data_IF_733516628427
#
_entry.id   IF_733516628427
#
_cell.length_a   1.000
_cell.length_b   1.000
_cell.length_c   1.000
_cell.angle_alpha   90.00
_cell.angle_beta   90.00
_cell.angle_gamma   90.00
#
_symmetry.space_group_name_H-M   'P 1'
#
loop_
_entity.id
_entity.type
_entity.pdbx_description
1 polymer ?
#
# COMPACT_ATOMS: atom_id res chain seq x y z
N UNK A 1 -12.84 -3.63 22.82
CA UNK A 1 -11.38 -3.63 21.87
C UNK A 1 -12.15 -2.44 20.41
N UNK A 2 -10.95 -1.46 20.35
CA UNK A 2 -11.45 -1.04 19.34
C UNK A 2 -11.31 -1.30 18.29
N UNK A 3 -11.91 -0.98 16.99
CA UNK A 3 -12.37 -1.36 15.74
C UNK A 3 -10.78 -1.13 15.24
N UNK A 4 -10.50 -1.84 14.25
CA UNK A 4 -9.54 -1.77 13.07
C UNK A 4 -9.31 -0.50 12.67
N UNK A 5 -10.37 0.46 12.16
CA UNK A 5 -11.02 1.67 11.87
C UNK A 5 -9.98 2.62 13.15
N UNK A 6 -10.33 2.51 14.11
CA UNK A 6 -9.84 3.36 15.06
C UNK A 6 -8.14 3.41 14.74
N UNK A 7 -7.65 1.83 15.12
CA UNK A 7 -6.38 2.23 15.34
C UNK A 7 -5.73 2.24 14.16
N UNK A 8 -6.52 2.15 12.65
CA UNK A 8 -5.79 2.36 11.41
C UNK A 8 -5.91 3.83 11.12
N UNK A 9 -6.87 4.61 11.93
CA UNK A 9 -6.99 6.14 11.99
C UNK A 9 -6.25 6.87 12.66
N UNK A 10 -5.47 6.42 13.34
CA UNK A 10 -4.60 7.06 15.07
C UNK A 10 -3.24 6.85 14.06
N UNK A 11 -3.02 5.42 13.50
CA UNK A 11 -1.77 5.04 12.84
C UNK A 11 -1.53 6.01 11.68
N UNK A 12 -2.61 6.29 10.67
CA UNK A 12 -2.80 7.03 9.77
C UNK A 12 -2.36 8.53 10.31
N UNK A 13 -2.71 9.38 11.35
CA UNK A 13 -2.50 10.64 11.90
C UNK A 13 -1.12 10.19 12.31
N UNK A 14 -0.37 9.23 13.22
CA UNK A 14 1.04 8.95 13.80
C UNK A 14 1.97 9.37 12.26
N UNK A 15 1.73 8.74 11.21
CA UNK A 15 2.29 8.33 9.98
C UNK A 15 2.57 10.00 8.97
N UNK A 16 1.60 10.44 8.83
CA UNK A 16 1.34 11.30 8.76
C UNK A 16 2.13 12.65 9.18
N UNK A 17 1.55 12.67 10.39
CA UNK A 17 2.79 13.57 11.73
C UNK A 17 4.37 13.80 10.80
N UNK A 18 4.99 12.70 10.64
CA UNK A 18 6.09 12.62 10.64
C UNK A 18 6.44 12.33 9.15
N UNK A 19 5.87 12.14 8.07
CA UNK A 19 5.65 12.44 6.68
C UNK A 19 5.68 13.94 6.20
N UNK A 20 5.37 14.80 7.08
CA UNK A 20 4.72 15.89 6.72
C UNK A 20 6.45 16.93 7.18
N UNK A 21 7.12 16.65 8.03
CA UNK A 21 7.97 17.07 8.38
C UNK A 21 8.93 16.82 7.41
N UNK A 22 9.35 16.15 6.37
CA UNK A 22 10.20 15.89 5.35
C UNK A 22 9.59 16.52 3.64
N UNK A 23 8.20 16.96 4.07
CA UNK A 23 7.31 17.22 2.78
C UNK A 23 7.25 18.41 2.67
N UNK A 24 7.55 19.57 3.14
CA UNK A 24 7.14 20.70 3.11
C UNK A 24 6.56 21.42 1.57
N UNK A 25 5.63 21.75 1.90
CA UNK A 25 5.01 22.17 0.44
C UNK A 25 5.08 21.19 -0.74
N UNK A 26 4.67 19.98 -0.35
CA UNK A 26 4.65 19.21 -1.47
C UNK A 26 3.24 18.19 -0.67
N UNK A 27 2.77 17.83 -1.92
CA UNK A 27 1.54 16.98 -1.93
C UNK A 27 1.37 15.37 -1.47
N UNK A 28 1.05 15.14 -0.55
CA UNK A 28 1.31 13.71 0.03
C UNK A 28 -0.17 13.02 -0.05
N UNK A 29 0.11 11.59 -0.75
CA UNK A 29 -0.77 10.58 -1.04
C UNK A 29 -0.25 9.14 -0.56
N UNK A 30 -1.00 8.51 0.08
CA UNK A 30 -0.74 7.44 0.90
C UNK A 30 -1.40 6.49 1.02
N UNK A 31 -1.66 5.51 1.35
CA UNK A 31 -2.98 4.53 1.87
C UNK A 31 -1.86 4.35 3.57
N UNK A 32 -3.28 4.32 4.36
CA UNK A 32 -2.33 3.94 5.90
C UNK A 32 -2.85 2.10 6.14
N UNK A 33 -3.67 1.96 5.73
CA UNK A 33 -4.10 0.76 5.53
C UNK A 33 -3.38 -0.29 4.93
N UNK A 34 -2.19 0.00 3.86
CA UNK A 34 -1.87 -0.89 3.23
C UNK A 34 -0.25 -0.98 3.97
N UNK A 35 0.21 0.43 4.43
CA UNK A 35 1.14 0.04 5.34
C UNK A 35 1.14 -0.67 6.61
N UNK A 36 -0.01 -0.37 6.99
CA UNK A 36 -0.68 -1.13 8.34
C UNK A 36 -0.88 -2.33 8.11
N UNK A 37 -1.38 -2.91 6.85
CA UNK A 37 -0.82 -4.76 6.61
C UNK A 37 0.03 -4.97 6.49
N UNK A 38 0.71 -4.51 6.09
CA UNK A 38 2.39 -4.43 5.76
C UNK A 38 2.92 -5.13 7.24
N UNK A 39 2.95 -3.98 8.02
CA UNK A 39 3.08 -4.18 9.60
C UNK A 39 2.79 -5.21 10.24
N UNK A 40 1.49 -5.12 9.76
CA UNK A 40 0.69 -6.66 10.49
C UNK A 40 1.71 -8.31 9.95
N UNK A 41 1.51 -7.97 8.82
CA UNK A 41 2.44 -9.26 8.04
C UNK A 41 3.60 -9.63 8.67
N UNK A 42 4.45 -8.42 9.24
CA UNK A 42 5.65 -8.51 9.86
C UNK A 42 5.90 -8.78 11.33
N UNK A 43 4.41 -8.40 11.98
CA UNK A 43 4.57 -8.97 13.06
C UNK A 43 3.84 -10.20 13.42
N UNK A 44 3.52 -11.19 12.52
CA UNK A 44 2.84 -12.41 12.02
C UNK A 44 4.69 -13.30 12.92
N UNK A 45 5.50 -12.76 12.80
CA UNK A 45 7.07 -13.60 12.31
C UNK A 45 7.86 -12.43 13.35
N UNK A 46 7.36 -11.65 14.58
CA UNK A 46 8.37 -11.02 14.92
C UNK A 46 8.29 -11.60 16.22
N UNK A 47 9.15 -11.60 17.09
CA UNK A 47 9.56 -12.35 18.51
C UNK A 47 9.98 -10.86 19.70
N UNK A 48 9.78 -11.68 20.96
CA UNK A 48 10.99 -10.45 21.72
C UNK A 48 10.13 -9.45 21.81
N UNK A 49 11.45 -8.18 21.66
CA UNK A 49 11.75 -6.76 21.78
C UNK A 49 10.80 -6.08 20.80
N UNK A 50 10.84 -6.98 19.33
CA UNK A 50 10.49 -6.68 18.04
C UNK A 50 9.27 -6.84 18.17
N UNK A 51 8.35 -7.85 18.69
CA UNK A 51 6.96 -7.92 18.75
C UNK A 51 6.32 -7.11 19.46
N UNK A 52 6.76 -6.59 20.45
CA UNK A 52 6.54 -5.49 21.83
C UNK A 52 6.63 -3.98 20.95
N UNK A 53 7.68 -3.69 20.30
CA UNK A 53 7.52 -2.74 19.39
C UNK A 53 6.39 -2.42 18.94
N UNK A 54 6.14 -3.36 18.23
CA UNK A 54 5.15 -3.73 16.72
C UNK A 54 3.75 -3.44 17.75
N UNK A 55 3.41 -3.72 18.96
CA UNK A 55 2.36 -3.98 19.64
C UNK A 55 2.14 -2.34 20.02
N UNK A 56 2.56 -1.62 20.13
CA UNK A 56 2.93 -0.25 20.89
C UNK A 56 2.12 0.68 19.39
N UNK A 57 2.77 0.25 18.03
CA UNK A 57 2.31 0.94 16.77
C UNK A 57 0.53 0.06 16.91
N UNK A 58 -0.32 -0.77 17.38
CA UNK A 58 -1.43 -0.99 16.89
C UNK A 58 -1.44 -2.72 16.53
N UNK A 59 -0.15 -3.35 16.37
CA UNK A 59 -0.43 -4.52 16.34
C UNK A 59 -0.97 -5.59 17.01
N UNK A 60 -1.61 -6.64 17.16
CA UNK A 60 -2.28 -7.30 17.99
C UNK A 60 -2.70 -8.94 17.17
N UNK A 61 -2.62 -9.92 17.99
CA UNK A 61 -2.72 -11.70 17.71
C UNK A 61 -4.12 -11.51 16.97
N UNK A 62 -5.52 -10.70 17.06
CA UNK A 62 -6.44 -11.07 16.74
C UNK A 62 -6.40 -9.87 15.19
N UNK A 63 -5.56 -9.01 14.91
CA UNK A 63 -5.10 -8.15 13.63
C UNK A 63 -5.58 -8.41 12.16
N UNK A 64 -4.79 -9.91 12.54
CA UNK A 64 -4.31 -10.71 10.94
C UNK A 64 -6.35 -11.34 10.40
N UNK A 65 -6.97 -11.46 11.12
CA UNK A 65 -8.30 -11.68 11.19
C UNK A 65 -9.15 -10.32 10.64
N UNK A 66 -8.71 -9.31 11.24
CA UNK A 66 -9.62 -8.27 10.90
C UNK A 66 -8.95 -7.74 10.12
N UNK A 67 -7.76 -7.94 9.23
CA UNK A 67 -7.38 -6.87 7.59
C UNK A 67 -7.93 -8.28 7.10
N UNK A 68 -7.88 -10.06 7.33
CA UNK A 68 -8.33 -10.93 6.31
C UNK A 68 -9.75 -10.57 5.51
N UNK A 69 -10.84 -9.96 7.20
CA UNK A 69 -12.76 -9.46 6.82
C UNK A 69 -12.22 -7.78 6.08
N UNK A 70 -11.75 -6.94 6.39
CA UNK A 70 -11.60 -6.13 5.86
C UNK A 70 -11.33 -5.69 4.17
N UNK A 71 -10.17 -6.55 4.14
CA UNK A 71 -9.92 -6.89 3.02
C UNK A 71 -11.00 -7.27 2.05
N UNK A 72 -11.20 -8.41 2.47
CA UNK A 72 -12.40 -8.83 1.76
C UNK A 72 -13.46 -8.32 1.44
N UNK A 73 -14.08 -7.26 2.43
CA UNK A 73 -14.96 -6.38 2.80
C UNK A 73 -14.52 -5.09 1.36
N UNK A 74 -13.76 -4.71 1.28
CA UNK A 74 -13.39 -3.24 0.14
C UNK A 74 -13.07 -4.04 -0.87
N UNK A 75 -12.36 -4.70 -1.36
CA UNK A 75 -12.31 -5.77 -2.55
C UNK A 75 -13.72 -6.29 -3.55
N UNK A 76 -14.42 -6.00 -2.92
CA UNK A 76 -15.98 -6.54 -3.08
C UNK A 76 -16.25 -6.37 -4.78
N UNK A 77 -16.10 -7.12 -5.75
CA UNK A 77 -16.52 -6.79 -7.01
C UNK A 77 -17.74 -6.39 -7.39
N UNK A 78 -18.74 -5.79 -6.86
CA UNK A 78 -19.77 -5.28 -7.19
C UNK A 78 -19.65 -3.76 -6.97
N UNK A 79 -19.08 -2.89 -6.97
CA UNK A 79 -19.02 -1.44 -6.67
C UNK A 79 -19.16 -0.63 -7.67
N UNK A 80 -19.88 0.12 -7.29
CA UNK A 80 -19.61 1.33 -8.78
C UNK A 80 -18.56 1.96 -8.82
N UNK A 81 -17.55 1.74 -8.59
CA UNK A 81 -16.01 2.46 -7.73
C UNK A 81 -15.35 1.33 -8.98
N UNK A 82 -14.34 1.66 -9.11
CA UNK A 82 -13.05 0.90 -9.65
C UNK A 82 -12.27 1.23 -8.42
N UNK A 83 -11.90 -0.15 -7.47
CA UNK A 83 -10.85 0.17 -6.62
C UNK A 83 -10.66 -1.08 -6.37
N UNK A 84 -9.12 -0.58 -6.87
CA UNK A 84 -8.20 -2.30 -7.22
C UNK A 84 -6.80 -1.63 -5.90
N UNK A 85 -6.94 -2.74 -4.92
CA UNK A 85 -5.79 -3.28 -3.90
C UNK A 85 -5.48 -4.11 -4.21
N UNK A 86 -4.00 -4.19 -4.45
CA UNK A 86 -2.95 -5.61 -4.50
C UNK A 86 -2.04 -5.28 -3.81
N UNK A 87 -2.31 -5.99 -2.72
CA UNK A 87 -1.53 -6.43 -1.49
C UNK A 87 -0.21 -7.51 -1.56
N UNK A 88 0.79 -7.63 -2.21
CA UNK A 88 1.80 -8.96 -1.93
C UNK A 88 2.97 -8.93 -0.79
N UNK A 89 2.90 -9.74 -0.50
CA UNK A 89 4.28 -10.34 0.31
C UNK A 89 4.97 -11.59 -0.65
N UNK A 90 6.64 -11.07 -1.21
CA UNK A 90 7.42 -12.01 -1.20
C UNK A 90 8.20 -12.16 -0.25
N UNK A 91 8.63 -13.24 -0.15
CA UNK A 91 9.31 -13.73 1.37
C UNK A 91 10.60 -14.83 0.05
N UNK A 92 11.80 -15.04 1.37
CA UNK A 92 12.62 -16.29 0.51
C UNK A 92 12.10 -17.31 1.20
N UNK A 93 11.90 -18.13 -0.05
CA UNK A 93 12.03 -19.38 0.13
C UNK A 93 12.47 -20.63 1.15
N UNK A 94 13.57 -19.70 1.81
CA UNK A 94 14.69 -20.49 3.41
C UNK A 94 13.27 -20.29 4.15
N UNK A 95 12.33 -19.27 4.66
CA UNK A 95 11.69 -19.02 5.42
C UNK A 95 10.17 -19.76 5.58
N UNK A 96 10.21 -21.53 5.33
CA UNK A 96 9.14 -22.13 5.04
C UNK A 96 7.37 -21.88 6.17
N UNK A 97 8.46 -21.76 7.85
CA UNK A 97 7.54 -21.91 8.41
C UNK A 97 6.49 -20.89 8.73
N UNK A 98 7.13 -19.48 8.69
CA UNK A 98 6.59 -17.53 8.41
C UNK A 98 5.67 -18.02 6.78
N UNK A 99 5.98 -18.68 5.77
CA UNK A 99 5.08 -19.02 4.71
C UNK A 99 3.99 -19.66 4.85
N UNK A 100 4.07 -20.84 5.52
CA UNK A 100 2.82 -22.06 5.83
C UNK A 100 2.18 -20.94 7.20
N UNK A 101 2.39 -20.27 7.97
CA UNK A 101 1.52 -19.01 8.93
C UNK A 101 1.34 -18.11 8.01
N UNK A 102 1.79 -17.05 7.29
CA UNK A 102 1.42 -16.24 6.53
C UNK A 102 0.25 -16.51 5.62
N UNK A 103 0.34 -17.66 4.76
CA UNK A 103 -0.56 -18.18 3.60
C UNK A 103 -1.94 -18.84 4.32
N UNK A 104 -2.01 -19.09 5.50
CA UNK A 104 -3.44 -19.11 6.34
C UNK A 104 -3.96 -17.81 6.78
N UNK A 105 -3.50 -16.47 6.91
CA UNK A 105 -4.25 -14.94 6.92
C UNK A 105 -4.30 -14.71 5.84
N UNK A 106 -3.48 -14.50 5.08
CA UNK A 106 -3.47 -13.79 3.73
C UNK A 106 -3.08 -14.37 2.57
N UNK A 107 -4.28 -15.42 2.75
CA UNK A 107 -4.53 -15.93 1.19
C UNK A 107 -4.65 -15.57 -0.05
N UNK A 108 -3.49 -15.97 -1.10
CA UNK A 108 -3.45 -15.41 -2.50
C UNK A 108 -2.41 -14.16 -2.42
N UNK A 109 -2.32 -13.54 -0.98
CA UNK A 109 -1.04 -12.33 -1.26
C UNK A 109 0.10 -12.49 -0.76
N UNK A 110 0.46 -13.88 -0.69
CA UNK A 110 2.26 -14.37 0.11
C UNK A 110 2.19 -15.13 -1.13
N UNK A 111 3.84 -14.58 -1.79
CA UNK A 111 4.45 -15.54 -3.09
C UNK A 111 5.97 -15.74 -2.36
N UNK A 112 6.31 -16.86 -2.60
CA UNK A 112 7.43 -17.74 -2.54
C UNK A 112 8.68 -17.33 -3.37
N UNK A 113 9.56 -16.88 -3.22
CA UNK A 113 10.61 -16.51 -3.97
C UNK A 113 12.13 -16.46 -3.77
N UNK A 114 13.36 -16.37 -4.32
CA UNK A 114 14.32 -16.95 -4.23
C UNK A 114 15.56 -16.14 -4.18
N UNK A 115 15.63 -15.34 -3.20
CA UNK A 115 16.23 -14.26 -3.07
C UNK A 115 17.72 -14.02 -3.22
N UNK A 116 17.87 -15.46 -2.05
CA UNK A 116 19.75 -15.37 -2.12
C UNK A 116 20.49 -16.46 -3.15
N UNK A 117 19.63 -16.62 -4.08
CA UNK A 117 20.69 -17.25 -5.37
C UNK A 117 19.97 -16.74 -6.34
N UNK A 118 18.89 -16.26 -6.26
CA UNK A 118 18.56 -15.44 -7.95
C UNK A 118 18.03 -14.10 -7.81
N UNK A 119 17.98 -13.78 -6.83
CA UNK A 119 17.71 -12.13 -6.49
C UNK A 119 17.12 -11.16 -7.87
N UNK A 120 18.02 -11.51 -8.81
CA UNK A 120 17.46 -10.63 -10.68
C UNK A 120 16.38 -10.92 -10.71
N UNK A 121 16.48 -12.58 -10.93
CA UNK A 121 15.02 -13.29 -11.37
C UNK A 121 13.87 -12.68 -10.30
N UNK A 122 14.05 -12.42 -8.84
CA UNK A 122 13.03 -12.40 -8.04
C UNK A 122 12.41 -10.65 -8.19
N UNK A 123 13.60 -10.05 -8.40
CA UNK A 123 12.82 -8.51 -8.83
C UNK A 123 12.35 -8.38 -9.90
N UNK A 124 12.71 -8.89 -11.44
CA UNK A 124 11.78 -9.32 -12.26
C UNK A 124 10.55 -9.78 -12.26
N UNK A 125 10.43 -10.65 -11.40
CA UNK A 125 9.07 -11.24 -11.02
C UNK A 125 8.42 -9.87 -10.48
N UNK A 126 8.56 -9.70 -9.30
CA UNK A 126 8.21 -8.50 -8.78
C UNK A 126 7.59 -7.71 -9.71
N UNK A 127 8.39 -7.19 -10.47
CA UNK A 127 8.56 -6.21 -11.53
C UNK A 127 6.81 -6.47 -12.43
N UNK A 128 7.22 -7.58 -13.21
CA UNK A 128 6.56 -8.29 -13.85
C UNK A 128 4.87 -8.20 -13.43
N UNK A 129 4.89 -8.75 -12.04
CA UNK A 129 3.72 -8.61 -11.19
C UNK A 129 2.75 -6.91 -10.83
N UNK A 130 3.85 -5.98 -10.34
CA UNK A 130 3.46 -5.19 -10.27
C UNK A 130 2.94 -3.94 -11.95
N UNK A 131 3.62 -4.31 -12.91
CA UNK A 131 3.54 -4.07 -13.82
C UNK A 131 2.04 -4.25 -14.62
N UNK A 132 1.60 -5.60 -14.59
CA UNK A 132 0.52 -6.33 -14.64
C UNK A 132 -0.75 -5.41 -13.90
N UNK A 133 -0.51 -5.76 -12.67
CA UNK A 133 -1.40 -4.96 -11.78
C UNK A 133 -2.27 -3.80 -11.75
N UNK A 134 -0.67 -3.04 -12.42
CA UNK A 134 -1.27 -1.46 -12.42
C UNK A 134 -1.41 -1.25 -13.77
N UNK A 135 -1.76 -2.26 -15.04
CA UNK A 135 -2.11 -2.01 -15.91
C UNK A 135 -1.11 -1.05 -17.03
N UNK A 136 0.01 -1.89 -17.05
CA UNK A 136 0.90 -1.01 -17.38
C UNK A 136 1.85 0.69 -16.69
N UNK A 137 0.84 0.79 -15.95
CA UNK A 137 1.34 2.68 -15.04
C UNK A 137 2.89 2.67 -14.73
N UNK A 138 2.77 1.28 -13.69
CA UNK A 138 4.41 1.61 -13.08
C UNK A 138 5.21 0.02 -13.65
N UNK A 139 6.49 0.99 -14.17
CA UNK A 139 7.42 0.35 -14.45
C UNK A 139 8.64 0.06 -13.63
N UNK A 140 9.48 -1.15 -13.83
CA UNK A 140 10.34 -0.71 -13.13
C UNK A 140 10.20 -0.45 -11.43
N UNK A 141 9.24 -0.95 -10.58
CA UNK A 141 9.32 -0.55 -9.11
C UNK A 141 10.35 -0.59 -8.80
N UNK A 142 10.79 -1.56 -8.35
CA UNK A 142 12.39 -1.83 -7.89
C UNK A 142 13.57 -2.07 -9.10
N UNK A 143 14.36 -0.69 -9.14
CA UNK A 143 15.41 -0.60 -9.33
C UNK A 143 16.56 -1.54 -9.60
N UNK A 144 17.54 -1.96 -10.53
CA UNK A 144 18.73 -2.13 -10.40
C UNK A 144 19.02 -2.43 -9.17
N UNK A 145 19.90 -3.26 -8.73
CA UNK A 145 20.18 -3.37 -7.12
C UNK A 145 19.62 -3.03 -5.78
N UNK A 146 18.17 -2.51 -6.34
CA UNK A 146 17.27 -2.36 -4.95
C UNK A 146 17.39 -3.54 -4.47
N UNK A 147 17.41 -4.80 -4.56
CA UNK A 147 17.23 -6.18 -3.51
C UNK A 147 18.66 -6.93 -4.31
N UNK A 148 18.99 -7.86 -3.00
CA UNK A 148 20.47 -8.52 -3.26
C UNK A 148 20.27 -9.84 -2.60
N UNK A 149 21.35 -10.46 -2.50
CA UNK A 149 21.31 -11.65 -1.92
C UNK A 149 21.19 -12.10 -0.35
N UNK A 150 20.82 -10.56 0.74
CA UNK A 150 20.76 -10.83 1.67
C UNK A 150 19.04 -10.28 2.44
N UNK A 151 18.24 -9.98 0.97
CA UNK A 151 16.90 -9.66 0.73
C UNK A 151 16.27 -11.01 1.24
N UNK A 152 15.20 -10.27 2.76
CA UNK A 152 14.44 -11.79 3.06
C UNK A 152 12.89 -11.68 2.53
N UNK A 153 12.44 -10.40 2.47
CA UNK A 153 10.82 -10.38 2.26
C UNK A 153 10.68 -8.88 1.58
N UNK A 154 9.84 -9.21 1.01
CA UNK A 154 9.07 -7.35 0.48
C UNK A 154 7.91 -7.59 0.42
N UNK A 155 7.75 -6.54 0.60
CA UNK A 155 5.79 -5.92 0.36
C UNK A 155 5.65 -4.93 -0.60
N UNK A 156 4.57 -5.13 -1.60
CA UNK A 156 4.46 -4.87 -2.40
C UNK A 156 2.92 -4.16 -2.24
N UNK A 157 2.39 -2.74 -2.19
CA UNK A 157 1.50 -2.36 -2.27
C UNK A 157 1.18 -1.48 -3.67
N UNK A 158 0.20 -1.44 -3.88
CA UNK A 158 -0.66 -1.42 -4.96
C UNK A 158 -1.91 -0.51 -5.06
N UNK A 159 -1.81 0.52 -4.87
CA UNK A 159 -3.58 0.85 -4.92
C UNK A 159 -4.12 2.01 -6.13
N UNK A 160 -5.42 1.65 -7.03
CA UNK A 160 -5.92 2.59 -7.62
C UNK A 160 -7.46 2.57 -7.43
N UNK A 161 -7.33 4.07 -7.07
CA UNK A 161 -9.04 4.18 -6.64
C UNK A 161 -9.19 5.43 -8.18
N UNK A 162 -10.80 5.00 -9.09
CA UNK A 162 -11.39 5.62 -9.45
C UNK A 162 -12.52 5.69 -9.20
N UNK A 163 -13.18 6.45 -8.61
CA UNK A 163 -14.48 6.60 -7.91
C UNK A 163 -15.55 7.24 -8.85
N UNK A 164 -16.49 7.01 -9.52
CA UNK A 164 -18.10 8.32 -9.59
C UNK A 164 -18.72 8.74 -8.65
N UNK A 165 -18.66 9.83 -8.96
CA UNK A 165 -18.98 10.61 -8.00
C UNK A 165 -20.71 10.54 -7.51
N UNK A 166 -21.07 10.51 -6.38
CA UNK A 166 -22.86 10.28 -6.08
C UNK A 166 -23.61 11.78 -7.14
N UNK A 167 -22.99 12.50 -7.21
CA UNK A 167 -23.74 13.64 -8.14
C UNK A 167 -22.34 14.14 -8.67
N UNK A 168 -21.99 14.22 -10.10
CA UNK A 168 -21.13 14.74 -10.53
C UNK A 168 -20.95 16.72 -11.22
N UNK A 169 -20.24 16.66 -11.23
CA UNK A 169 -19.83 17.88 -11.63
C UNK A 169 -20.37 18.13 -12.91
N UNK A 170 -21.24 19.23 -13.42
CA UNK A 170 -21.74 19.39 -14.62
C UNK A 170 -20.09 19.84 -15.91
N UNK A 171 -19.53 18.93 -16.51
CA UNK A 171 -18.55 19.41 -17.29
C UNK A 171 -18.54 20.87 -18.33
N UNK A 172 -19.77 21.30 -18.58
CA UNK A 172 -20.09 22.54 -18.66
C UNK A 172 -19.63 23.53 -17.90
N UNK A 173 -19.18 23.38 -16.50
CA UNK A 173 -19.06 24.35 -15.27
C UNK A 173 -17.59 24.07 -15.30
N UNK A 174 -17.06 23.38 -15.75
CA UNK A 174 -15.52 23.13 -15.63
C UNK A 174 -14.81 23.77 -16.10
N UNK A 175 -13.69 25.04 -15.74
CA UNK A 175 -13.38 26.05 -16.38
C UNK A 175 -11.78 26.29 -15.44
N UNK A 176 -10.63 26.78 -16.27
CA UNK A 176 -9.63 26.83 -15.86
C UNK A 176 -10.03 28.62 -14.87
N UNK A 177 -9.30 27.94 -13.94
CA UNK A 177 -9.12 29.00 -12.57
C UNK A 177 -7.88 28.93 -11.77
N UNK A 178 -8.04 30.53 -11.09
CA UNK A 178 -6.63 29.81 -10.38
C UNK A 178 -6.53 29.43 -9.27
N UNK A 179 -5.57 28.23 -9.06
CA UNK A 179 -5.47 27.50 -7.60
C UNK A 179 -4.65 28.30 -7.04
N UNK A 180 -4.93 28.78 -5.53
CA UNK A 180 -3.71 29.55 -4.39
C UNK A 180 -2.93 28.45 -3.77
N UNK A 181 -2.18 28.27 -4.15
CA UNK A 181 -0.86 27.40 -3.32
C UNK A 181 -0.12 28.17 -2.16
N UNK A 182 0.02 29.25 -1.87
CA UNK A 182 0.53 30.44 -0.75
C UNK A 182 -0.61 31.45 -0.69
N UNK A 183 -0.18 32.55 0.41
CA UNK A 183 -1.09 33.30 0.58
C UNK A 183 -0.36 34.73 -0.62
N UNK A 184 0.73 34.44 -1.08
CA UNK A 184 1.75 35.44 -2.14
C UNK A 184 1.57 34.67 -3.28
N UNK A 185 0.19 34.39 -4.15
CA UNK A 185 0.31 34.78 -5.28
C UNK A 185 1.30 33.74 -6.36
N UNK A 186 1.85 32.37 -6.14
CA UNK A 186 2.14 31.65 -7.50
C UNK A 186 1.26 30.70 -7.82
N UNK A 187 0.47 31.35 -9.29
CA UNK A 187 -0.63 30.85 -9.87
C UNK A 187 0.11 29.51 -10.41
N UNK A 188 -1.13 28.56 -10.47
CA UNK A 188 -0.50 27.14 -11.10
C UNK A 188 -2.19 27.20 -11.49
N UNK A 189 -2.26 26.72 -12.97
CA UNK A 189 -3.41 26.12 -13.85
C UNK A 189 -3.87 25.13 -13.80
N UNK A 190 -4.58 24.45 -12.86
CA UNK A 190 -5.33 23.48 -13.25
C UNK A 190 -6.55 23.10 -14.38
N UNK A 191 -6.00 22.18 -15.56
CA UNK A 191 -6.49 22.16 -16.83
C UNK A 191 -5.80 21.29 -17.66
N UNK A 192 -6.75 20.08 -17.43
CA UNK A 192 -5.85 19.33 -18.48
C UNK A 192 -5.58 17.44 -17.96
N UNK A 193 -6.67 16.79 -17.79
CA UNK A 193 -6.43 15.15 -18.19
C UNK A 193 -7.32 14.13 -17.50
N UNK A 194 -8.10 14.65 -18.46
CA UNK A 194 -10.21 13.81 -18.41
C UNK A 194 -9.89 13.39 -20.22
N UNK A 195 -8.99 12.75 -20.78
CA UNK A 195 -9.12 11.75 -21.83
C UNK A 195 -9.62 10.53 -21.07
N UNK A 196 -10.51 10.41 -22.71
CA UNK A 196 -11.73 9.43 -22.58
C UNK A 196 -11.08 8.03 -22.57
#
# INVERSE_FOLDING_TARGET
>A
MDSISVTNTKFCFDVFNEMKVHHVNENIFFSPLSIFTALAMVYLGARGNTESQMKKCGSSEYIHNLFKKLLSEITRSNATYSLEIADKLYVDKTFTEYLNCARKFYTGGVEEVNFKTAAEEARQLINSWVEKETNGQIKDLLVSSSIDFGTVMVFINTIYFKGIWKTAFNTKDTREMPFNMTKVGTWQTCANDVSE
#
